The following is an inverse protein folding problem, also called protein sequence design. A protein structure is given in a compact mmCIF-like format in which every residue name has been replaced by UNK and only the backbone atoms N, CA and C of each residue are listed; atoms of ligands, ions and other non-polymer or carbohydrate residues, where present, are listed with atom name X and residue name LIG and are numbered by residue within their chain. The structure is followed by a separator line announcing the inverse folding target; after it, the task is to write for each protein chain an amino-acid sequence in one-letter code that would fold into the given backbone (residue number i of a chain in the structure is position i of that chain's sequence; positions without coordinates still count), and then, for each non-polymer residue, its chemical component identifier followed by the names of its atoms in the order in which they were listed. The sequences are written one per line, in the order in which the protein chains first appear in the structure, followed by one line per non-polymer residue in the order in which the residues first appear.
data_IF_480110597876
#
_entry.id   IF_480110597876
#
_cell.length_a   1.000
_cell.length_b   1.000
_cell.length_c   1.000
_cell.angle_alpha   90.00
_cell.angle_beta   90.00
_cell.angle_gamma   90.00
#
_symmetry.space_group_name_H-M   'P 1'
#
loop_
_entity.id
_entity.type
_entity.pdbx_description
1 polymer ?
#
# COMPACT_ATOMS: atom_id res chain seq x y z
N UNK A 1 -17.61 -16.04 -29.30
CA UNK A 1 -17.70 -17.15 -28.08
C UNK A 1 -15.96 -16.85 -27.40
N UNK A 2 -15.22 -16.54 -26.75
CA UNK A 2 -14.23 -16.71 -25.78
C UNK A 2 -14.37 -16.06 -24.21
N UNK A 3 -15.49 -16.16 -23.50
CA UNK A 3 -15.80 -16.05 -22.65
C UNK A 3 -15.10 -16.35 -21.59
N UNK A 4 -13.95 -17.26 -21.48
CA UNK A 4 -12.86 -17.91 -20.71
C UNK A 4 -11.43 -17.14 -20.21
N UNK A 5 -11.39 -16.07 -20.60
CA UNK A 5 -10.02 -15.52 -20.21
C UNK A 5 -9.58 -15.01 -18.85
N UNK A 6 -11.08 -14.29 -18.34
CA UNK A 6 -10.85 -13.65 -16.99
C UNK A 6 -11.10 -14.23 -15.80
N UNK A 7 -11.46 -15.63 -15.84
CA UNK A 7 -12.06 -16.88 -14.56
C UNK A 7 -10.43 -17.20 -13.84
N UNK A 8 -9.52 -17.46 -14.58
CA UNK A 8 -8.49 -18.28 -14.05
C UNK A 8 -7.50 -17.30 -13.17
N UNK A 9 -7.79 -16.13 -13.03
CA UNK A 9 -7.15 -14.76 -12.26
C UNK A 9 -7.67 -15.31 -10.34
N UNK A 10 -8.58 -15.94 -10.83
CA UNK A 10 -9.50 -15.67 -9.39
C UNK A 10 -9.98 -17.29 -8.62
N UNK A 11 -8.58 -18.72 -9.02
CA UNK A 11 -8.57 -19.67 -8.50
C UNK A 11 -7.21 -19.92 -7.91
N UNK A 12 -6.36 -19.40 -7.63
CA UNK A 12 -5.05 -19.45 -6.88
C UNK A 12 -5.55 -20.04 -5.57
N UNK A 13 -6.77 -20.38 -4.55
CA UNK A 13 -6.63 -21.03 -3.78
C UNK A 13 -6.52 -19.88 -2.32
N UNK A 14 -6.27 -18.75 -2.89
CA UNK A 14 -5.87 -17.80 -1.88
C UNK A 14 -6.30 -16.57 -2.33
N UNK A 15 -7.39 -16.10 -1.10
CA UNK A 15 -8.17 -14.67 -0.99
C UNK A 15 -6.75 -13.54 -0.75
N UNK A 16 -7.07 -13.01 -2.00
CA UNK A 16 -6.39 -11.56 -1.33
C UNK A 16 -6.90 -10.36 -1.10
N UNK A 17 -5.74 -9.40 -1.04
CA UNK A 17 -6.87 -8.26 -0.44
C UNK A 17 -5.64 -7.11 -0.83
N UNK A 18 -6.26 -5.83 -1.28
CA UNK A 18 -5.22 -4.97 -1.83
C UNK A 18 -5.00 -3.65 -0.45
N UNK A 19 -3.62 -3.89 -0.15
CA UNK A 19 -3.13 -2.75 0.60
C UNK A 19 -2.93 -1.46 0.08
N UNK A 20 -4.28 -0.74 0.30
CA UNK A 20 -4.50 0.67 0.43
C UNK A 20 -5.75 1.11 1.71
N UNK A 21 -5.88 2.24 1.39
CA UNK A 21 -6.60 2.56 2.28
C UNK A 21 -7.93 3.54 1.89
N UNK A 22 -9.22 3.88 2.72
CA UNK A 22 -10.10 4.79 1.93
C UNK A 22 -11.29 5.09 3.22
N UNK A 23 -12.38 5.32 2.45
CA UNK A 23 -13.10 5.59 4.13
C UNK A 23 -13.84 4.48 4.67
N UNK A 24 -13.47 3.49 4.00
CA UNK A 24 -14.18 2.08 4.62
C UNK A 24 -13.47 1.30 4.85
N UNK A 25 -11.93 1.70 5.03
CA UNK A 25 -10.77 1.26 5.02
C UNK A 25 -9.76 1.86 5.61
N UNK A 26 -9.22 1.91 6.68
CA UNK A 26 -7.89 2.51 7.15
C UNK A 26 -7.82 0.90 8.23
N UNK A 27 -6.22 1.48 8.59
CA UNK A 27 -5.33 0.87 9.80
C UNK A 27 -5.78 1.51 11.24
N UNK A 28 -5.87 2.87 11.07
CA UNK A 28 -5.17 2.81 12.25
C UNK A 28 -5.81 4.60 12.51
N UNK A 29 -6.98 4.88 13.42
CA UNK A 29 -6.86 6.42 13.67
C UNK A 29 -6.39 7.32 14.25
N UNK A 30 -5.12 7.22 15.10
CA UNK A 30 -4.50 7.77 16.13
C UNK A 30 -3.16 7.20 15.14
N UNK A 31 -2.03 8.27 15.64
CA UNK A 31 -0.37 7.70 14.89
C UNK A 31 -0.40 6.03 15.38
N UNK A 32 0.23 4.91 14.47
CA UNK A 32 0.77 3.91 14.73
C UNK A 32 0.18 3.09 15.71
N UNK A 33 -1.02 3.46 16.16
CA UNK A 33 -1.61 2.70 17.45
C UNK A 33 -2.38 1.01 16.94
N UNK A 34 -2.83 1.58 15.72
CA UNK A 34 -4.02 0.59 15.11
C UNK A 34 -5.37 0.09 15.67
N UNK A 35 -5.87 2.10 16.16
CA UNK A 35 -7.19 1.82 16.82
C UNK A 35 -7.86 2.00 15.45
N UNK A 36 -8.89 1.35 15.77
CA UNK A 36 -10.39 1.33 14.62
C UNK A 36 -10.09 1.30 13.61
N UNK A 37 -9.61 0.39 13.48
CA UNK A 37 -9.16 -0.29 11.76
C UNK A 37 -10.63 -0.96 11.51
N UNK A 38 -10.82 -0.52 9.92
CA UNK A 38 -11.72 -0.93 9.39
C UNK A 38 -11.78 -1.70 8.16
N UNK A 39 -11.87 -3.20 7.73
CA UNK A 39 -11.57 -3.80 6.97
C UNK A 39 -9.74 -3.50 6.58
N UNK A 40 -9.24 -3.75 7.32
CA UNK A 40 -7.57 -3.76 7.41
C UNK A 40 -6.87 -4.94 6.70
N UNK A 41 -6.16 -4.62 6.16
CA UNK A 41 -5.50 -6.09 5.33
C UNK A 41 -4.36 -6.94 6.16
N UNK A 42 -3.44 -6.79 6.98
CA UNK A 42 -2.62 -7.34 7.66
C UNK A 42 -3.05 -7.72 9.16
N UNK A 43 -2.95 -9.45 9.13
CA UNK A 43 -3.34 -10.16 10.20
C UNK A 43 -2.26 -9.72 11.33
N UNK A 44 -3.45 -9.65 12.70
CA UNK A 44 -2.39 -9.21 14.11
C UNK A 44 -1.84 -10.26 14.68
N UNK A 45 -0.47 -10.21 15.04
CA UNK A 45 0.63 -11.27 15.11
C UNK A 45 1.10 -12.29 14.64
N UNK A 46 0.84 -11.82 12.98
CA UNK A 46 1.57 -12.65 11.76
C UNK A 46 2.87 -12.28 11.05
N UNK A 47 3.38 -13.62 10.90
CA UNK A 47 4.63 -13.35 9.88
C UNK A 47 4.07 -13.23 9.13
N UNK A 48 4.33 -12.15 7.91
CA UNK A 48 4.17 -11.85 6.82
C UNK A 48 5.70 -11.93 5.86
N UNK A 49 4.96 -12.89 4.43
CA UNK A 49 6.40 -13.32 4.06
C UNK A 49 6.21 -13.18 2.20
N UNK A 50 7.28 -12.86 1.25
CA UNK A 50 7.02 -12.73 0.13
C UNK A 50 6.47 -14.32 -0.39
N UNK A 51 6.17 -14.15 -1.59
CA UNK A 51 6.25 -15.25 -2.48
C UNK A 51 7.51 -16.23 -2.86
N UNK A 52 8.63 -15.65 -2.39
CA UNK A 52 9.95 -16.04 -2.16
C UNK A 52 10.62 -16.78 -1.17
N UNK A 53 9.35 -16.30 -0.22
CA UNK A 53 9.82 -17.19 1.08
C UNK A 53 10.39 -15.94 2.09
N UNK A 54 10.63 -14.65 1.44
CA UNK A 54 11.86 -13.55 2.16
C UNK A 54 10.64 -13.27 3.31
N UNK A 55 10.85 -13.25 4.78
CA UNK A 55 10.27 -13.00 5.98
C UNK A 55 10.19 -11.20 5.71
N UNK A 56 9.15 -10.16 5.67
CA UNK A 56 8.82 -9.07 5.43
C UNK A 56 9.01 -8.81 6.66
N UNK A 57 8.30 -9.15 7.73
CA UNK A 57 8.24 -9.33 8.98
C UNK A 57 7.51 -9.76 9.77
N UNK A 58 6.69 -9.53 10.97
CA UNK A 58 5.95 -9.49 12.41
C UNK A 58 4.86 -8.48 12.37
N UNK A 59 4.01 -8.75 12.56
CA UNK A 59 3.22 -7.46 12.94
C UNK A 59 2.54 -7.34 14.09
N UNK A 60 2.45 -6.30 14.76
CA UNK A 60 2.01 -6.44 16.36
C UNK A 60 0.47 -6.62 16.42
N UNK A 61 0.23 -6.32 17.26
CA UNK A 61 -1.01 -7.24 17.77
C UNK A 61 -2.69 -6.31 17.31
N UNK A 62 -1.75 -5.18 17.00
CA UNK A 62 -2.85 -4.43 15.72
C UNK A 62 -3.09 -4.63 14.35
N UNK A 63 -2.12 -5.57 14.21
CA UNK A 63 -1.90 -6.02 12.32
C UNK A 63 -1.27 -4.90 12.18
N UNK A 64 -0.18 -4.18 12.62
CA UNK A 64 1.28 -3.05 12.06
C UNK A 64 2.00 -3.52 12.16
N UNK A 65 3.12 -3.24 11.12
CA UNK A 65 4.39 -3.04 11.30
C UNK A 65 5.19 -1.61 11.51
N UNK A 66 5.65 -2.69 12.63
CA UNK A 66 6.99 -1.27 13.33
C UNK A 66 8.37 -1.38 12.42
N UNK A 67 8.41 -0.03 11.94
CA UNK A 67 9.53 0.35 10.85
C UNK A 67 10.98 0.14 11.63
N UNK A 68 11.99 -0.36 10.95
CA UNK A 68 12.17 -0.73 9.97
C UNK A 68 11.76 -2.11 9.45
N UNK A 69 10.69 -2.79 8.85
CA UNK A 69 10.33 -3.85 8.17
C UNK A 69 11.95 -4.47 8.31
N UNK A 70 11.56 -6.10 8.43
CA UNK A 70 12.89 -7.16 8.38
C UNK A 70 13.58 -7.11 6.76
N UNK A 71 12.63 -7.32 6.24
CA UNK A 71 12.40 -6.99 4.66
C UNK A 71 11.55 -6.01 3.96
N UNK A 72 11.98 -5.72 2.69
CA UNK A 72 11.30 -4.98 1.99
C UNK A 72 9.73 -5.70 1.13
N UNK A 73 8.79 -5.04 0.92
CA UNK A 73 7.81 -6.00 0.48
C UNK A 73 7.88 -6.69 -0.74
N UNK A 74 8.10 -6.15 -1.63
CA UNK A 74 9.06 -6.88 -3.11
C UNK A 74 9.08 -6.43 -4.19
N UNK A 75 10.00 -6.56 -5.05
CA UNK A 75 9.97 -5.81 -6.14
C UNK A 75 10.66 -4.37 -5.87
N UNK A 76 11.05 -3.49 -6.93
CA UNK A 76 11.26 -2.36 -7.44
C UNK A 76 9.57 -1.61 -7.90
N UNK A 77 9.06 -1.27 -7.03
CA UNK A 77 7.35 -0.86 -7.59
C UNK A 77 7.08 0.60 -6.45
N UNK A 78 6.35 1.18 -6.74
CA UNK A 78 5.71 2.21 -6.48
C UNK A 78 4.11 1.93 -6.01
N UNK A 79 3.81 1.78 -5.05
CA UNK A 79 2.72 1.39 -4.04
C UNK A 79 1.42 2.27 -4.07
N UNK A 80 0.60 2.55 -4.16
CA UNK A 80 -0.79 3.28 -4.34
C UNK A 80 -0.86 3.14 -2.47
N UNK A 81 -0.65 3.54 -1.75
CA UNK A 81 -1.47 3.19 -0.18
C UNK A 81 -2.62 4.13 0.34
N UNK A 82 -2.74 5.51 -0.26
CA UNK A 82 -3.75 6.06 0.74
C UNK A 82 -2.75 6.44 2.20
N UNK A 83 -1.85 6.49 2.61
CA UNK A 83 -1.46 6.28 3.62
C UNK A 83 -0.53 7.46 4.00
N UNK A 84 -0.25 7.74 5.73
CA UNK A 84 0.61 8.33 6.07
C UNK A 84 1.53 7.46 6.68
N UNK A 85 2.78 8.49 7.28
CA UNK A 85 3.94 7.00 7.38
C UNK A 85 3.55 6.86 9.12
N UNK A 86 2.25 7.07 9.41
CA UNK A 86 1.88 6.42 10.44
C UNK A 86 0.72 5.50 10.68
N UNK A 87 0.49 4.92 9.51
CA UNK A 87 -0.71 3.51 9.42
C UNK A 87 -1.72 4.54 9.36
N UNK A 88 -1.97 5.99 9.31
CA UNK A 88 -3.26 6.88 9.12
C UNK A 88 -4.04 6.84 7.66
N UNK A 89 -4.98 7.23 7.45
CA UNK A 89 -5.45 8.00 6.20
C UNK A 89 -4.43 9.09 6.21
N UNK A 90 -3.75 8.85 4.99
CA UNK A 90 -3.10 10.21 4.80
C UNK A 90 -4.14 11.76 4.33
N UNK A 91 -3.93 12.92 5.12
CA UNK A 91 -4.84 14.13 5.01
C UNK A 91 -4.20 15.10 4.77
N UNK A 92 -4.32 16.18 3.43
CA UNK A 92 -4.12 17.20 3.51
C UNK A 92 -5.38 18.12 3.10
N UNK A 93 -5.12 19.28 3.86
CA UNK A 93 -6.40 19.97 3.93
C UNK A 93 -7.59 20.21 4.25
N UNK A 94 -7.75 19.04 4.89
CA UNK A 94 -8.95 18.34 5.30
C UNK A 94 -9.21 17.83 4.31
N UNK A 95 -8.78 16.91 3.25
CA UNK A 95 -8.82 15.93 1.89
C UNK A 95 -8.16 15.03 2.79
N UNK A 96 -9.14 13.22 2.09
CA UNK A 96 -8.16 12.46 1.91
C UNK A 96 -7.13 12.05 1.00
N UNK A 97 -5.72 11.79 0.82
CA UNK A 97 -5.22 11.51 -0.35
C UNK A 97 -5.30 9.97 -0.91
N UNK A 98 -6.38 9.60 -1.35
CA UNK A 98 -7.23 8.24 -2.22
C UNK A 98 -8.02 8.28 -2.91
N UNK A 99 -7.55 9.20 -4.21
CA UNK A 99 -7.78 9.19 -5.44
C UNK A 99 -9.37 9.30 -5.34
N UNK A 100 -10.09 10.24 -4.46
CA UNK A 100 -11.67 9.67 -4.04
C UNK A 100 -12.37 8.46 -3.93
N UNK A 101 -11.03 8.21 -2.59
CA UNK A 101 -11.66 6.59 -2.59
C UNK A 101 -11.62 5.61 -3.53
N UNK A 102 -10.55 5.79 -4.24
CA UNK A 102 -9.73 4.84 -5.44
C UNK A 102 -10.56 5.07 -6.71
N UNK A 103 -12.02 5.79 -6.91
CA UNK A 103 -12.88 5.66 -7.64
C UNK A 103 -12.39 7.02 -9.46
N UNK A 104 -11.14 7.89 -8.64
CA UNK A 104 -10.75 9.01 -9.58
C UNK A 104 -9.06 8.21 -10.30
N UNK A 105 -9.31 8.73 -11.62
CA UNK A 105 -8.48 8.92 -12.64
C UNK A 105 -7.93 10.27 -12.69
N UNK A 106 -8.17 11.47 -12.24
CA UNK A 106 -8.30 12.99 -12.57
C UNK A 106 -6.95 13.20 -12.17
N UNK A 107 -6.08 14.05 -13.31
CA UNK A 107 -4.98 14.85 -12.57
C UNK A 107 -5.43 16.09 -11.74
N UNK A 108 -6.60 16.77 -11.25
CA UNK A 108 -6.66 17.22 -10.08
C UNK A 108 -7.17 16.89 -8.67
N UNK A 109 -6.89 15.47 -8.59
CA UNK A 109 -6.89 14.45 -7.38
C UNK A 109 -6.09 13.76 -7.48
N UNK A 110 -5.53 13.77 -5.77
CA UNK A 110 -4.00 12.94 -5.43
C UNK A 110 -4.37 11.95 -4.70
N UNK A 111 -3.41 11.22 -5.37
CA UNK A 111 -3.10 9.84 -4.34
C UNK A 111 -1.93 9.71 -3.51
N UNK A 112 -2.16 9.12 -1.91
CA UNK A 112 -0.30 8.85 -1.56
C UNK A 112 0.04 7.31 -2.39
N UNK A 113 1.46 7.32 -2.03
CA UNK A 113 2.10 6.20 -2.35
C UNK A 113 3.07 5.91 -1.50
N UNK A 114 3.57 5.00 -1.58
CA UNK A 114 5.15 4.33 -0.94
C UNK A 114 5.78 3.00 -2.00
N UNK A 115 6.81 2.65 -1.86
CA UNK A 115 7.90 2.34 -1.88
C UNK A 115 8.15 1.17 -1.91
N UNK A 116 7.78 -0.12 -3.01
CA UNK A 116 8.18 -1.67 -1.96
C UNK A 116 9.46 -2.12 -1.85
N UNK A 117 10.52 -1.20 -2.43
CA UNK A 117 11.95 -1.73 -1.98
C UNK A 117 12.89 -0.79 -0.64
N UNK A 118 11.64 -0.40 0.02
CA UNK A 118 12.03 0.16 1.49
C UNK A 118 11.92 -0.92 2.68
N UNK A 119 12.35 -0.28 3.56
CA UNK A 119 12.17 -1.09 4.71
C UNK A 119 11.73 0.20 5.95
N UNK A 120 11.73 1.37 5.82
CA UNK A 120 11.38 2.27 6.62
C UNK A 120 9.87 2.54 6.12
N UNK A 121 9.44 3.41 6.59
CA UNK A 121 7.69 4.20 6.70
C UNK A 121 7.53 4.77 5.60
N UNK A 122 8.42 5.01 4.20
CA UNK A 122 8.64 5.37 3.15
C UNK A 122 8.37 4.00 2.10
N UNK A 123 8.34 2.98 2.82
CA UNK A 123 7.62 1.43 1.91
C UNK A 123 6.12 1.93 2.07
N UNK A 124 5.56 2.59 3.07
CA UNK A 124 3.69 2.81 3.13
C UNK A 124 3.48 4.38 2.39
N UNK A 125 4.20 5.06 2.55
CA UNK A 125 4.21 6.73 2.28
C UNK A 125 5.39 7.09 1.87
N UNK A 126 5.99 7.10 0.88
CA UNK A 126 6.80 8.44 0.53
C UNK A 126 6.76 9.99 0.32
N UNK A 127 5.62 9.93 -0.83
CA UNK A 127 4.62 11.29 -1.40
C UNK A 127 3.52 10.99 -2.02
N UNK A 128 2.55 12.18 -2.57
CA UNK A 128 1.70 11.85 -3.28
C UNK A 128 1.47 12.19 -4.67
N UNK A 129 1.21 11.86 -5.64
CA UNK A 129 1.00 12.68 -7.07
C UNK A 129 -0.53 12.33 -7.79
N UNK A 130 -0.59 12.91 -8.95
CA UNK A 130 -2.17 12.97 -9.70
C UNK A 130 -2.41 11.20 -9.81
N UNK A 131 -3.76 11.22 -9.64
CA UNK A 131 -4.49 10.24 -9.89
C UNK A 131 -4.86 9.20 -11.02
N UNK A 132 -3.65 10.13 -12.22
CA UNK A 132 -3.57 9.88 -13.69
C UNK A 132 -2.19 9.05 -13.77
N UNK A 133 -1.78 9.07 -12.82
CA UNK A 133 -0.26 8.59 -13.32
C UNK A 133 -0.23 6.83 -13.07
N UNK A 134 0.54 6.81 -13.99
CA UNK A 134 0.83 4.69 -14.23
C UNK A 134 2.60 5.03 -13.77
N UNK A 135 3.12 5.79 -13.51
CA UNK A 135 4.77 5.58 -13.25
C UNK A 135 4.63 6.64 -12.23
N UNK A 136 4.78 6.56 -11.11
CA UNK A 136 5.25 7.41 -9.61
C UNK A 136 6.83 7.66 -9.54
N UNK A 137 7.85 8.61 -8.90
CA UNK A 137 8.62 8.69 -8.59
C UNK A 137 8.79 8.26 -7.60
N UNK A 138 10.44 7.40 -7.66
CA UNK A 138 11.00 7.08 -6.24
C UNK A 138 12.38 8.30 -6.49
N UNK A 139 11.94 9.03 -5.41
CA UNK A 139 12.95 10.58 -5.20
C UNK A 139 13.45 10.79 -4.03
N UNK A 140 14.21 9.03 -3.44
CA UNK A 140 14.83 8.92 -2.69
C UNK A 140 16.09 8.66 -2.84
N UNK A 141 16.97 8.98 -4.33
CA UNK A 141 18.10 9.77 -4.73
C UNK A 141 18.28 10.83 -5.39
N UNK A 142 18.67 11.88 -4.43
CA UNK A 142 18.57 12.93 -5.12
C UNK A 142 19.48 13.53 -6.67
N UNK A 143 20.38 12.15 -6.97
CA UNK A 143 21.19 12.40 -7.97
C UNK A 143 21.07 11.10 -8.73
N UNK A 144 19.90 9.64 -9.05
CA UNK A 144 19.31 9.05 -9.63
C UNK A 144 17.97 9.02 -9.67
N UNK A 145 17.25 10.04 -9.94
CA UNK A 145 15.51 10.15 -9.83
C UNK A 145 15.15 9.12 -10.82
N UNK A 146 14.85 7.71 -10.37
CA UNK A 146 14.05 6.94 -11.52
C UNK A 146 12.45 6.74 -10.91
N UNK A 147 11.89 6.35 -12.24
CA UNK A 147 10.57 6.33 -11.98
C UNK A 147 10.16 4.57 -12.03
N UNK A 148 9.07 4.24 -11.01
CA UNK A 148 8.59 3.20 -11.19
C UNK A 148 6.83 2.89 -11.45
N UNK A 149 6.92 1.85 -11.96
CA UNK A 149 5.20 1.43 -12.18
C UNK A 149 4.88 1.51 -10.94
N UNK A 150 3.14 2.93 -11.28
CA UNK A 150 2.78 2.85 -9.82
C UNK A 150 1.70 0.94 -10.00
N UNK A 151 1.88 0.68 -8.89
CA UNK A 151 1.08 -0.99 -8.75
C UNK A 151 0.53 -0.98 -7.39
N UNK A 152 -0.03 -1.88 -7.17
CA UNK A 152 -0.86 -2.23 -5.94
C UNK A 152 -0.21 -3.30 -5.57
N UNK A 153 -0.05 -3.35 -3.66
CA UNK A 153 -0.03 -4.43 -3.08
C UNK A 153 -1.21 -5.12 -2.79
N UNK A 154 -0.67 -6.23 -2.80
CA UNK A 154 -2.13 -7.26 -2.65
C UNK A 154 -1.09 -8.43 -1.16
N UNK A 155 -2.19 -8.50 -0.35
CA UNK A 155 -1.92 -9.27 0.73
C UNK A 155 -2.65 -10.34 0.77
N UNK A 156 -2.45 -11.80 1.22
CA UNK A 156 -2.96 -12.84 0.97
C UNK A 156 -3.49 -13.33 2.45
N UNK A 157 -4.93 -13.82 2.33
CA UNK A 157 -5.98 -13.23 3.61
C UNK A 157 -5.84 -14.92 4.03
#
# INVERSE_FOLDING_TARGET
MDSKKSEKLLSLGADYKAMFVGDTRCASVSPNAGDGPMDWVFRSLQEHRRSDETVIGTTDSAGLFTFPLQNFFDGNYTIWTGLDQTWRNRIVSGQQTNCLNWTSSSVGESGAFGHTNWKYASSIFAAQDACSKLVLPDHTDPYNWKDYPASILCVEQ
#
